data_IF_862256495465
#
_entry.id   IF_862256495465
#
_cell.length_a   1.000
_cell.length_b   1.000
_cell.length_c   1.000
_cell.angle_alpha   90.00
_cell.angle_beta   90.00
_cell.angle_gamma   90.00
#
_symmetry.space_group_name_H-M   'P 1'
#
loop_
_entity.id
_entity.type
_entity.pdbx_description
1 polymer ?
#
# COMPACT_ATOMS: atom_id res chain seq x y z
N UNK A 1 -9.56 -4.78 -1.02
CA UNK A 1 -8.62 -5.69 -2.13
C UNK A 1 -9.70 -6.45 -2.88
N UNK A 2 -10.06 -6.69 -3.75
CA UNK A 2 -10.67 -7.19 -4.93
C UNK A 2 -10.34 -7.95 -5.79
N UNK A 3 -10.24 -9.26 -6.11
CA UNK A 3 -11.01 -9.98 -5.00
C UNK A 3 -10.26 -10.26 -4.44
N UNK A 4 -10.93 -10.91 -3.10
CA UNK A 4 -10.32 -11.28 -2.00
C UNK A 4 -10.94 -13.09 -1.52
N UNK A 5 -9.73 -13.76 -1.07
CA UNK A 5 -7.75 -13.32 -1.71
C UNK A 5 -7.80 -13.61 -2.81
N UNK A 6 -6.40 -12.28 -2.86
CA UNK A 6 -6.37 -12.05 -4.42
C UNK A 6 -6.05 -13.09 -5.72
N UNK A 7 -5.45 -13.03 -6.90
CA UNK A 7 -5.87 -13.76 -7.84
C UNK A 7 -4.37 -13.66 -8.47
N UNK A 8 -3.27 -14.63 -7.95
CA UNK A 8 -1.95 -15.17 -8.78
C UNK A 8 -2.38 -14.48 -10.11
N UNK A 9 -1.34 -13.40 -10.89
CA UNK A 9 -1.05 -13.13 -12.07
C UNK A 9 -2.28 -12.22 -12.59
N UNK A 10 -3.27 -11.88 -11.84
CA UNK A 10 -4.55 -11.03 -12.30
C UNK A 10 -4.57 -9.60 -11.83
N UNK A 11 -5.08 -8.60 -12.59
CA UNK A 11 -5.34 -7.06 -11.79
C UNK A 11 -6.09 -7.46 -10.49
N UNK A 12 -5.76 -6.43 -9.89
CA UNK A 12 -6.07 -6.54 -8.33
C UNK A 12 -7.29 -4.99 -7.78
N UNK A 13 -8.05 -4.92 -7.80
CA UNK A 13 -8.45 -3.47 -7.17
C UNK A 13 -8.07 -3.06 -6.00
N UNK A 14 -7.45 -1.84 -5.33
CA UNK A 14 -7.14 -1.91 -4.25
C UNK A 14 -7.86 -0.53 -3.80
N UNK A 15 -9.25 -0.71 -3.22
CA UNK A 15 -9.85 0.72 -2.61
C UNK A 15 -9.25 1.14 -1.28
N UNK A 16 -8.41 2.39 -1.00
CA UNK A 16 -7.36 2.89 -0.02
C UNK A 16 -8.45 4.09 0.36
N UNK A 17 -8.84 4.62 1.62
CA UNK A 17 -9.65 5.13 2.37
C UNK A 17 -8.87 5.44 4.23
N UNK A 18 -8.68 6.34 4.24
CA UNK A 18 -8.74 7.01 5.84
C UNK A 18 -9.02 8.39 6.03
N UNK A 19 -9.02 8.47 7.32
CA UNK A 19 -8.55 10.48 7.85
C UNK A 19 -7.05 10.69 7.56
N UNK A 20 -6.60 11.38 7.34
CA UNK A 20 -5.39 11.53 7.14
C UNK A 20 -4.57 12.29 8.43
N UNK A 21 -3.70 11.93 9.16
CA UNK A 21 -2.73 12.61 10.45
C UNK A 21 -1.98 13.43 10.07
N UNK A 22 -1.08 13.89 8.77
CA UNK A 22 -0.66 14.94 7.85
C UNK A 22 -1.17 15.59 6.96
N UNK A 23 -0.81 16.65 6.56
CA UNK A 23 -0.74 17.08 5.07
C UNK A 23 -0.36 16.62 4.18
N UNK A 24 -0.99 16.25 2.91
CA UNK A 24 -1.04 15.87 1.94
C UNK A 24 0.24 17.20 0.98
N UNK A 25 0.59 16.75 0.79
CA UNK A 25 1.31 18.08 -0.99
C UNK A 25 1.50 17.57 -2.16
N UNK A 26 1.68 18.33 -3.24
CA UNK A 26 2.48 17.88 -4.14
C UNK A 26 3.98 17.51 -3.99
N UNK A 27 3.77 16.09 -5.05
CA UNK A 27 4.74 15.19 -4.94
C UNK A 27 5.22 14.15 -3.45
N UNK A 28 4.06 14.32 -3.21
CA UNK A 28 3.66 13.06 -2.32
C UNK A 28 3.09 11.86 -2.87
N UNK A 29 4.02 10.70 -2.83
CA UNK A 29 3.37 9.65 -3.21
C UNK A 29 2.69 8.51 -2.35
N UNK A 30 1.83 7.79 -3.57
CA UNK A 30 1.49 6.40 -3.13
C UNK A 30 2.31 5.33 -3.78
N UNK A 31 2.70 4.59 -2.62
CA UNK A 31 3.27 3.27 -3.09
C UNK A 31 2.17 1.80 -3.09
N UNK A 32 1.83 0.92 -3.37
CA UNK A 32 1.44 -0.31 -3.48
C UNK A 32 2.29 -1.57 -4.00
N UNK A 33 2.54 -2.30 -3.37
CA UNK A 33 3.44 -3.38 -3.91
C UNK A 33 3.17 -4.75 -2.96
N UNK A 34 4.02 -6.08 -3.65
CA UNK A 34 4.07 -7.36 -3.36
C UNK A 34 5.18 -6.70 -2.80
N UNK A 35 5.68 -7.15 -1.54
CA UNK A 35 7.16 -7.52 -0.80
C UNK A 35 7.52 -8.69 -0.53
N UNK A 36 8.77 -9.55 -1.18
CA UNK A 36 9.24 -10.44 -0.19
C UNK A 36 10.01 -10.21 1.12
N UNK A 37 9.89 -10.92 2.08
CA UNK A 37 10.11 -10.45 3.64
C UNK A 37 11.18 -11.02 3.97
N UNK A 38 11.59 -11.94 3.17
CA UNK A 38 13.30 -12.37 3.39
C UNK A 38 13.62 -11.50 2.54
N UNK A 39 14.06 -11.29 1.36
CA UNK A 39 14.63 -10.54 0.25
C UNK A 39 14.99 -8.84 0.91
N UNK A 40 13.36 -8.23 1.87
CA UNK A 40 13.36 -7.66 1.77
C UNK A 40 13.15 -6.14 0.22
N UNK A 41 12.70 -6.90 -0.58
CA UNK A 41 12.55 -6.40 -1.90
C UNK A 41 11.29 -6.56 -2.61
N UNK A 42 10.61 -5.70 -3.40
CA UNK A 42 9.43 -5.51 -4.14
C UNK A 42 9.48 -6.73 -4.81
N UNK A 43 8.39 -7.78 -4.69
CA UNK A 43 8.24 -8.71 -5.71
C UNK A 43 7.14 -8.61 -6.83
N UNK A 44 8.29 -8.08 -8.25
CA UNK A 44 7.86 -7.45 -9.24
C UNK A 44 7.94 -5.79 -9.35
N UNK A 45 7.33 -5.17 -10.41
CA UNK A 45 7.37 -3.74 -10.38
C UNK A 45 5.62 -3.40 -9.11
N UNK A 46 6.43 -2.24 -8.16
CA UNK A 46 5.00 -1.66 -7.50
C UNK A 46 4.53 -0.58 -8.03
N UNK A 47 3.32 0.09 -7.91
CA UNK A 47 2.64 1.06 -7.80
C UNK A 47 2.93 2.20 -7.10
N UNK A 48 3.63 3.21 -8.54
CA UNK A 48 4.35 4.49 -7.41
C UNK A 48 3.39 5.90 -7.90
N UNK A 49 2.61 6.44 -7.56
CA UNK A 49 2.06 7.81 -7.93
C UNK A 49 1.90 8.56 -7.28
N UNK A 50 2.50 9.85 -7.77
CA UNK A 50 2.21 11.17 -7.17
C UNK A 50 0.30 11.61 -6.52
N UNK A 51 0.19 11.33 -5.93
CA UNK A 51 -1.16 11.16 -4.72
C UNK A 51 -2.13 12.59 -5.19
N UNK A 52 -1.34 13.93 -5.70
CA UNK A 52 -2.05 15.16 -6.03
C UNK A 52 -2.23 14.88 -7.28
N UNK A 53 -1.80 14.33 -8.30
CA UNK A 53 -2.10 13.94 -9.99
C UNK A 53 -3.57 12.61 -9.80
N UNK A 54 -3.46 12.39 -8.65
CA UNK A 54 -5.22 11.80 -9.06
C UNK A 54 -6.11 11.88 -9.45
N UNK A 55 -6.97 11.45 -10.12
CA UNK A 55 -8.17 11.83 -10.40
C UNK A 55 -9.30 12.00 -9.33
N UNK A 56 -9.42 12.96 -9.34
CA UNK A 56 -10.54 13.52 -8.05
C UNK A 56 -9.78 13.90 -6.59
N UNK A 57 -8.22 14.05 -6.68
CA UNK A 57 -7.40 14.21 -5.87
C UNK A 57 -7.34 15.96 -5.81
N UNK A 58 -7.43 16.89 -4.96
CA UNK A 58 -7.00 18.37 -5.15
C UNK A 58 -6.37 18.48 -3.85
N UNK A 59 -4.84 18.86 -4.14
CA UNK A 59 -4.20 19.31 -3.14
C UNK A 59 -4.20 20.39 -3.20
N UNK A 60 -3.50 21.24 -1.33
CA UNK A 60 -3.10 20.29 -0.69
C UNK A 60 -4.19 19.37 0.17
N UNK A 61 -3.83 18.42 0.67
CA UNK A 61 -5.09 17.82 1.35
C UNK A 61 -4.82 18.12 3.31
N UNK A 62 -5.33 18.55 3.73
CA UNK A 62 -5.02 18.55 5.06
C UNK A 62 -5.56 17.92 6.07
N UNK A 63 -4.72 17.57 6.63
CA UNK A 63 -4.58 16.66 7.78
C UNK A 63 -6.35 16.76 8.74
N UNK A 64 -6.62 15.83 9.01
CA UNK A 64 -7.67 15.16 9.83
C UNK A 64 -8.84 15.24 8.36
N UNK A 65 -8.78 15.21 7.34
CA UNK A 65 -9.36 15.24 5.89
C UNK A 65 -9.62 13.71 5.75
N UNK A 66 -10.94 13.49 5.41
CA UNK A 66 -10.64 11.74 4.47
C UNK A 66 -10.47 12.00 3.52
N UNK A 67 -9.39 10.62 3.24
CA UNK A 67 -8.98 10.95 1.93
C UNK A 67 -9.29 9.08 1.14
N UNK A 68 -9.80 9.73 0.06
CA UNK A 68 -10.39 7.72 -0.59
C UNK A 68 -9.15 7.65 -2.36
N UNK A 69 -8.96 6.72 -2.55
CA UNK A 69 -8.31 6.65 -3.54
C UNK A 69 -8.81 4.96 -4.27
N UNK A 70 -9.00 4.56 -5.72
CA UNK A 70 -8.71 3.31 -6.21
C UNK A 70 -7.47 3.45 -6.87
N UNK A 71 -6.89 2.22 -6.87
CA UNK A 71 -5.54 1.98 -7.10
C UNK A 71 -5.90 0.41 -8.10
N UNK A 72 -5.29 0.28 -9.54
CA UNK A 72 -5.51 -1.37 -10.01
C UNK A 72 -3.80 -1.95 -9.86
N UNK A 73 -3.30 -2.86 -9.49
CA UNK A 73 -2.22 -3.54 -9.83
C UNK A 73 -2.28 -5.03 -10.12
N UNK A 74 -1.96 -5.38 -10.99
CA UNK A 74 -1.33 -6.80 -11.09
C UNK A 74 -0.57 -7.56 -10.65
N UNK A 75 -1.80 -8.32 -9.59
CA UNK A 75 -0.80 -9.52 -8.66
C UNK A 75 0.16 -10.36 -9.17
N UNK A 76 1.91 -10.17 -8.89
CA UNK A 76 2.64 -11.72 -8.97
C UNK A 76 2.09 -12.66 -9.50
N UNK A 77 2.87 -13.49 -10.21
CA UNK A 77 2.47 -14.91 -10.88
C UNK A 77 2.67 -15.88 -9.26
N UNK A 78 2.13 -16.65 -9.54
CA UNK A 78 2.05 -18.21 -8.02
C UNK A 78 3.21 -18.31 -8.02
N UNK A 79 4.36 -18.64 -9.37
CA UNK A 79 5.79 -18.88 -9.78
C UNK A 79 6.49 -17.90 -8.39
N UNK A 80 6.31 -16.50 -8.62
CA UNK A 80 6.82 -15.65 -7.87
C UNK A 80 6.64 -14.79 -6.77
N UNK A 81 5.60 -15.85 -6.37
CA UNK A 81 5.31 -15.38 -4.90
C UNK A 81 5.92 -16.32 -3.63
N UNK A 82 6.94 -15.79 -3.32
CA UNK A 82 7.70 -17.02 -2.18
C UNK A 82 7.18 -17.00 -0.64
N UNK A 83 7.02 -18.25 0.10
CA UNK A 83 6.62 -18.59 1.04
C UNK A 83 6.38 -17.93 1.87
N UNK A 84 7.01 -16.56 2.13
CA UNK A 84 6.22 -15.45 3.26
C UNK A 84 6.75 -14.17 2.31
N UNK A 85 5.17 -13.50 2.17
CA UNK A 85 5.54 -12.18 1.78
C UNK A 85 4.41 -11.31 2.00
N UNK A 86 4.52 -10.07 2.02
CA UNK A 86 3.46 -9.10 1.92
C UNK A 86 3.35 -8.05 1.32
N UNK A 87 1.64 -7.51 0.98
CA UNK A 87 0.71 -6.83 0.29
C UNK A 87 1.13 -5.01 1.08
N UNK A 88 1.89 -4.18 0.61
CA UNK A 88 2.04 -2.57 1.14
C UNK A 88 1.37 -1.83 0.34
N UNK A 89 0.45 -1.00 1.02
CA UNK A 89 0.61 -0.03 0.57
C UNK A 89 1.28 1.26 1.89
N UNK A 90 1.74 1.79 1.59
CA UNK A 90 2.44 3.48 1.82
C UNK A 90 2.26 4.57 1.17
N UNK A 91 1.97 5.47 2.25
CA UNK A 91 2.03 7.26 1.61
C UNK A 91 3.08 7.65 2.19
N UNK A 92 4.04 8.59 1.48
CA UNK A 92 5.06 8.62 2.07
C UNK A 92 5.92 10.46 0.76
N UNK A 93 6.16 10.68 2.00
CA UNK A 93 6.52 12.08 1.67
C UNK A 93 8.12 12.57 1.33
N UNK A 94 8.35 13.01 0.52
CA UNK A 94 9.59 13.59 0.35
C UNK A 94 10.24 12.35 -0.86
N UNK A 95 11.84 12.49 -0.76
CA UNK A 95 12.52 11.39 -2.05
C UNK A 95 14.12 10.80 -1.45
N UNK A 96 13.77 9.49 -1.88
CA UNK A 96 14.95 8.93 -1.13
C UNK A 96 16.63 10.35 -0.95
N UNK A 97 17.49 10.47 -0.22
CA UNK A 97 17.33 9.18 1.31
C UNK A 97 16.08 9.93 2.40
N UNK A 98 15.62 11.37 2.25
CA UNK A 98 14.61 11.79 3.08
C UNK A 98 13.49 11.42 2.45
N UNK A 99 12.89 10.20 3.37
CA UNK A 99 11.30 9.72 3.06
C UNK A 99 10.96 9.46 4.20
N UNK A 100 10.00 10.25 4.81
CA UNK A 100 8.90 10.89 5.65
C UNK A 100 7.64 9.87 5.27
N UNK A 101 7.32 8.67 6.32
CA UNK A 101 5.82 8.34 5.93
C UNK A 101 4.73 8.89 6.38
N UNK A 102 3.96 9.07 5.62
CA UNK A 102 2.30 9.55 5.97
C UNK A 102 1.21 9.01 6.21
N UNK A 103 1.48 7.50 5.69
CA UNK A 103 0.63 6.42 6.27
C UNK A 103 1.21 5.14 6.06
N UNK A 104 0.66 3.88 6.61
CA UNK A 104 0.98 2.88 5.81
C UNK A 104 0.29 1.61 6.05
N UNK A 105 0.00 0.64 5.45
CA UNK A 105 -0.96 -0.28 5.77
C UNK A 105 -0.55 -1.86 5.03
N UNK A 106 -0.23 -2.91 6.15
CA UNK A 106 0.28 -4.12 5.24
C UNK A 106 -0.41 -5.44 5.58
N UNK A 107 -0.40 -6.21 4.58
CA UNK A 107 -1.38 -7.07 4.83
C UNK A 107 0.07 -8.88 4.90
N UNK A 108 0.40 -9.35 5.65
CA UNK A 108 1.54 -10.12 5.30
C UNK A 108 0.56 -11.66 5.36
N UNK A 109 1.35 -12.71 4.60
CA UNK A 109 1.14 -13.93 4.04
C UNK A 109 2.36 -14.96 4.46
N UNK A 110 2.24 -15.99 5.14
CA UNK A 110 2.83 -17.46 5.33
C UNK A 110 3.65 -16.83 6.69
N UNK A 111 3.64 -16.22 7.56
CA UNK A 111 4.89 -15.92 8.52
C UNK A 111 3.24 -17.31 9.82
N UNK A 112 4.45 -18.37 9.89
CA UNK A 112 3.96 -19.54 10.72
C UNK A 112 3.10 -19.75 11.42
N UNK A 113 2.38 -20.54 11.49
CA UNK A 113 0.68 -20.59 11.79
C UNK A 113 -0.42 -20.49 12.82
N UNK A 114 0.73 -19.28 13.40
CA UNK A 114 -0.50 -18.67 14.43
C UNK A 114 -1.02 -17.08 13.96
N UNK A 115 -0.63 -16.51 13.46
CA UNK A 115 -1.11 -14.83 13.19
C UNK A 115 -2.49 -15.38 12.34
N UNK A 116 -3.28 -15.44 12.82
CA UNK A 116 -4.87 -15.78 12.82
C UNK A 116 -4.92 -14.21 11.68
N UNK A 117 -5.78 -14.24 10.76
CA UNK A 117 -5.68 -13.17 10.02
C UNK A 117 -6.71 -11.65 10.59
N UNK A 118 -6.53 -11.29 11.30
CA UNK A 118 -6.27 -9.96 12.21
C UNK A 118 -5.34 -9.24 12.81
N UNK A 119 -4.62 -8.51 12.44
CA UNK A 119 -3.31 -7.47 12.90
C UNK A 119 -4.82 -6.19 12.76
N UNK A 120 -4.75 -6.43 14.30
CA UNK A 120 -5.66 -5.25 15.06
C UNK A 120 -4.66 -3.64 14.27
N UNK A 121 -4.82 -3.44 13.14
CA UNK A 121 -3.62 -2.13 12.64
C UNK A 121 -4.41 -1.10 12.45
N UNK A 122 -5.53 -0.71 13.32
CA UNK A 122 -6.30 0.58 13.34
C UNK A 122 -5.32 1.36 14.87
N UNK A 123 -4.17 0.68 15.27
CA UNK A 123 -4.00 1.57 16.40
C UNK A 123 -3.19 2.32 15.73
N UNK A 124 -2.58 3.57 14.75
CA UNK A 124 -2.23 4.29 14.59
C UNK A 124 -3.02 5.36 13.47
N UNK A 125 -4.51 5.27 13.77
CA UNK A 125 -5.31 6.26 13.95
C UNK A 125 -5.03 7.91 14.57
#
# INVERSE_FOLDING_TARGET
MTPDPFVPGKEETFDIKGTLKKDIVAGDLLGLGFIDLVAEAPIGDPLVVDICTLPGVTCPIKAGTAFSTTQQLTAPAASDLPKSYAIVIAMEHGTPPDVEALACSAAIFGADSDSSAVPDFWSFL
#
